data_IF_939800466207
#
_entry.id   IF_939800466207
#
_cell.length_a   1.000
_cell.length_b   1.000
_cell.length_c   1.000
_cell.angle_alpha   90.00
_cell.angle_beta   90.00
_cell.angle_gamma   90.00
#
_symmetry.space_group_name_H-M   'P 1'
#
loop_
_entity.id
_entity.type
_entity.pdbx_description
1 polymer ?
#
# COMPACT_ATOMS: atom_id res chain seq x y z
N UNK A 1 -43.71 -18.46 8.51
CA UNK A 1 -41.99 -18.07 8.28
C UNK A 1 -42.04 -19.01 7.04
N UNK A 2 -42.36 -18.29 5.78
CA UNK A 2 -41.85 -19.62 4.63
C UNK A 2 -40.27 -19.55 4.77
N UNK A 3 -39.78 -21.22 4.41
CA UNK A 3 -38.47 -21.02 4.60
C UNK A 3 -37.26 -20.06 3.39
N UNK A 4 -36.12 -20.45 3.55
CA UNK A 4 -35.34 -19.49 2.73
C UNK A 4 -35.01 -19.99 1.08
N UNK A 5 -35.44 -19.41 0.39
CA UNK A 5 -35.25 -19.54 -1.10
C UNK A 5 -33.77 -20.29 -1.22
N UNK A 6 -33.31 -21.65 -1.58
CA UNK A 6 -32.65 -22.20 -1.98
C UNK A 6 -31.92 -21.14 -3.40
N UNK A 7 -30.63 -20.68 -3.29
CA UNK A 7 -30.35 -20.15 -4.44
C UNK A 7 -30.09 -21.05 -5.51
N UNK A 8 -31.17 -21.33 -6.20
CA UNK A 8 -31.47 -22.27 -7.55
C UNK A 8 -29.95 -21.98 -8.70
N UNK A 9 -29.06 -22.16 -8.75
CA UNK A 9 -27.73 -22.17 -9.92
C UNK A 9 -26.98 -20.84 -10.27
N UNK A 10 -26.12 -20.46 -9.98
CA UNK A 10 -25.84 -19.26 -9.85
C UNK A 10 -24.88 -19.72 -10.75
N UNK A 11 -24.47 -20.12 -11.48
CA UNK A 11 -23.61 -20.54 -12.96
C UNK A 11 -24.79 -20.71 -13.89
N UNK A 12 -25.15 -19.50 -14.84
CA UNK A 12 -25.44 -19.33 -16.00
C UNK A 12 -24.26 -19.77 -16.76
N UNK A 13 -23.91 -21.02 -17.38
CA UNK A 13 -22.57 -21.41 -17.81
C UNK A 13 -22.21 -20.41 -19.26
N UNK A 14 -20.78 -20.12 -18.82
CA UNK A 14 -20.37 -19.80 -19.43
C UNK A 14 -19.82 -20.66 -20.66
N UNK A 15 -19.99 -20.25 -21.78
CA UNK A 15 -19.66 -21.68 -23.51
C UNK A 15 -18.41 -21.37 -23.38
N UNK A 16 -18.04 -21.10 -23.27
CA UNK A 16 -16.17 -20.93 -23.33
C UNK A 16 -15.72 -22.87 -22.51
N UNK A 17 -14.89 -22.63 -23.35
CA UNK A 17 -14.05 -24.25 -23.32
C UNK A 17 -12.95 -23.58 -21.51
N UNK A 18 -13.47 -24.03 -20.37
CA UNK A 18 -12.64 -23.54 -19.60
C UNK A 18 -11.22 -24.10 -19.35
N UNK A 19 -10.22 -23.19 -19.53
CA UNK A 19 -9.08 -23.97 -19.69
C UNK A 19 -8.45 -24.36 -18.42
N UNK A 20 -7.89 -25.60 -18.69
CA UNK A 20 -7.46 -26.97 -17.48
C UNK A 20 -6.36 -25.94 -16.28
N UNK A 21 -5.92 -25.58 -16.92
CA UNK A 21 -4.70 -24.56 -16.21
C UNK A 21 -5.41 -23.54 -15.08
N UNK A 22 -5.48 -23.94 -13.27
CA UNK A 22 -5.95 -23.48 -12.89
C UNK A 22 -4.54 -22.12 -12.44
N UNK A 23 -4.92 -20.63 -12.71
CA UNK A 23 -4.22 -19.77 -12.25
C UNK A 23 -4.65 -19.34 -11.12
N UNK A 24 -3.19 -19.47 -9.83
CA UNK A 24 -3.74 -20.00 -8.22
C UNK A 24 -3.68 -18.53 -7.05
N UNK A 25 -3.38 -17.19 -8.22
CA UNK A 25 -3.35 -16.03 -7.43
C UNK A 25 -4.91 -15.71 -6.70
N UNK A 26 -4.41 -15.88 -4.86
CA UNK A 26 -5.22 -15.63 -4.05
C UNK A 26 -5.41 -13.79 -3.73
N UNK A 27 -6.84 -13.18 -3.84
CA UNK A 27 -7.58 -11.95 -3.26
C UNK A 27 -8.46 -12.04 -2.51
N UNK A 28 -8.16 -11.14 -1.51
CA UNK A 28 -9.28 -10.91 -0.35
C UNK A 28 -9.32 -9.49 0.32
N UNK A 29 -10.52 -9.20 0.91
CA UNK A 29 -10.71 -7.60 1.33
C UNK A 29 -10.72 -8.64 3.44
N UNK A 30 -10.49 -7.07 3.76
CA UNK A 30 -10.98 -6.89 5.31
C UNK A 30 -11.63 -5.75 5.41
N UNK A 31 -12.33 -5.31 6.25
CA UNK A 31 -13.43 -4.44 6.44
C UNK A 31 -13.93 -4.73 7.45
N UNK A 32 -13.81 -3.26 8.42
CA UNK A 32 -14.76 -3.30 9.82
C UNK A 32 -16.21 -2.20 9.68
N UNK A 33 -16.78 -2.58 10.89
CA UNK A 33 -18.45 -1.93 10.40
C UNK A 33 -18.26 -0.51 11.70
N UNK A 34 -17.30 -0.59 12.25
CA UNK A 34 -17.00 0.50 13.33
C UNK A 34 -16.83 2.10 12.80
N UNK A 35 -17.00 2.73 13.08
CA UNK A 35 -16.34 4.28 12.17
C UNK A 35 -14.98 4.50 12.43
N UNK A 36 -14.35 4.01 13.76
CA UNK A 36 -12.96 4.08 13.76
C UNK A 36 -11.45 3.09 12.80
N UNK A 37 -11.22 3.98 12.55
CA UNK A 37 -9.83 3.62 11.71
C UNK A 37 -9.11 2.96 12.79
N UNK A 38 -8.51 1.61 12.69
CA UNK A 38 -7.64 1.09 13.47
C UNK A 38 -7.09 0.27 12.75
N UNK A 39 -5.74 0.15 13.44
CA UNK A 39 -4.75 -0.58 12.58
C UNK A 39 -4.97 -2.35 12.62
N UNK A 40 -5.46 -2.67 13.13
CA UNK A 40 -6.42 -4.01 13.35
C UNK A 40 -6.57 -4.63 12.03
N UNK A 41 -7.16 -3.90 11.41
CA UNK A 41 -7.48 -4.11 9.35
C UNK A 41 -6.42 -4.45 8.75
N UNK A 42 -5.35 -3.83 9.17
CA UNK A 42 -3.81 -3.44 7.85
C UNK A 42 -3.70 -5.00 9.02
N UNK A 43 -3.31 -5.58 9.84
CA UNK A 43 -2.92 -6.85 10.61
C UNK A 43 -3.53 -8.01 9.90
N UNK A 44 -5.29 -7.89 10.01
CA UNK A 44 -5.31 -9.12 9.45
C UNK A 44 -5.28 -8.90 8.17
N UNK A 45 -4.83 -8.06 7.48
CA UNK A 45 -5.18 -8.04 5.99
C UNK A 45 -3.65 -8.60 5.74
N UNK A 46 -2.57 -8.47 6.35
CA UNK A 46 -1.01 -8.68 6.60
C UNK A 46 -1.23 -10.48 6.89
N UNK A 47 -2.16 -10.81 7.44
CA UNK A 47 -2.37 -12.41 8.04
C UNK A 47 -3.23 -13.13 6.99
N UNK A 48 -4.13 -12.21 6.73
CA UNK A 48 -4.96 -13.00 5.50
C UNK A 48 -3.66 -13.20 4.03
N UNK A 49 -3.40 -12.48 3.71
CA UNK A 49 -1.67 -12.61 2.38
C UNK A 49 -0.92 -13.65 2.94
N UNK A 50 -0.18 -13.48 4.29
CA UNK A 50 0.32 -14.85 4.51
C UNK A 50 -0.15 -15.94 4.59
N UNK A 51 -1.83 -16.12 4.95
CA UNK A 51 -2.38 -17.09 4.39
C UNK A 51 -2.46 -18.17 2.93
N UNK A 52 -2.36 -16.77 2.17
CA UNK A 52 -2.37 -17.30 0.80
C UNK A 52 -1.21 -17.66 -0.02
N UNK A 53 0.52 -17.88 0.71
CA UNK A 53 0.92 -18.00 0.29
C UNK A 53 1.83 -19.26 -0.33
N UNK A 54 1.05 -20.23 0.15
CA UNK A 54 0.23 -21.62 -0.45
C UNK A 54 0.12 -21.19 -2.14
N UNK A 55 -0.55 -20.52 -2.66
CA UNK A 55 -1.04 -20.31 -3.78
C UNK A 55 0.18 -18.71 -4.89
N UNK A 56 0.92 -18.24 -4.15
CA UNK A 56 2.08 -17.48 -4.91
C UNK A 56 2.79 -18.47 -5.03
N UNK A 57 3.40 -18.32 -6.61
CA UNK A 57 4.12 -18.48 -7.05
C UNK A 57 5.79 -18.19 -6.18
N UNK A 58 6.79 -18.88 -5.41
CA UNK A 58 7.92 -19.04 -4.98
C UNK A 58 8.80 -19.01 -5.78
N UNK A 59 10.33 -18.58 -6.04
CA UNK A 59 11.34 -18.77 -6.78
C UNK A 59 12.56 -19.39 -5.85
N UNK A 60 13.11 -20.19 -6.73
CA UNK A 60 13.75 -21.18 -6.12
C UNK A 60 14.60 -20.82 -4.85
N UNK A 61 15.04 -19.39 -4.52
CA UNK A 61 15.60 -18.98 -3.41
C UNK A 61 14.96 -19.28 -2.43
N UNK A 62 13.76 -19.36 -2.36
CA UNK A 62 12.23 -19.66 -1.28
C UNK A 62 12.11 -18.34 -0.73
N UNK A 63 12.56 -16.64 -1.31
CA UNK A 63 12.14 -15.87 -0.64
C UNK A 63 12.05 -15.30 -1.66
N UNK A 64 12.21 -14.54 -3.19
CA UNK A 64 11.24 -14.03 -4.20
C UNK A 64 10.31 -14.79 -4.32
N UNK A 65 9.18 -14.02 -4.41
CA UNK A 65 8.44 -14.47 -4.78
C UNK A 65 7.83 -13.61 -6.04
N UNK A 66 6.08 -14.40 -6.95
CA UNK A 66 5.81 -13.46 -7.95
C UNK A 66 4.78 -11.70 -7.72
N UNK A 67 4.74 -11.64 -6.45
CA UNK A 67 4.64 -10.83 -6.07
C UNK A 67 2.95 -10.59 -5.06
N UNK A 68 3.11 -9.91 -4.24
CA UNK A 68 2.23 -9.71 -3.26
C UNK A 68 1.75 -7.98 -2.67
N UNK A 69 0.79 -7.75 -2.45
CA UNK A 69 0.55 -6.11 -2.03
C UNK A 69 -0.73 -6.08 -1.30
N UNK A 70 -0.73 -5.17 -0.22
CA UNK A 70 -2.21 -4.20 0.41
C UNK A 70 -2.37 -3.22 0.10
N UNK A 71 -3.96 -3.02 -0.40
CA UNK A 71 -3.98 -1.46 -0.24
C UNK A 71 -5.02 -1.00 0.77
N UNK A 72 -4.36 -0.13 1.56
CA UNK A 72 -5.49 0.35 2.83
C UNK A 72 -5.84 1.78 2.18
N UNK A 73 -6.59 2.39 3.00
CA UNK A 73 -6.39 3.64 3.11
C UNK A 73 -5.29 4.68 3.79
N UNK A 74 -5.20 5.70 3.07
CA UNK A 74 -4.10 6.52 3.36
C UNK A 74 -4.41 6.73 5.29
N UNK A 75 -2.73 6.49 5.68
CA UNK A 75 -3.05 6.34 7.25
C UNK A 75 -2.66 7.88 7.38
N UNK A 76 -3.95 9.01 7.96
CA UNK A 76 -3.95 10.18 8.32
C UNK A 76 -3.20 10.17 9.45
N UNK A 77 -2.96 9.84 10.64
CA UNK A 77 -1.98 9.54 11.49
C UNK A 77 -0.67 9.75 11.81
N UNK A 78 -0.32 9.13 10.31
CA UNK A 78 1.02 9.17 10.13
C UNK A 78 1.40 10.43 8.62
N UNK A 79 0.24 10.50 7.81
CA UNK A 79 0.54 12.29 6.90
C UNK A 79 -0.23 13.10 7.24
N UNK A 80 -1.13 13.24 8.04
CA UNK A 80 -2.12 14.24 8.27
C UNK A 80 -3.57 14.21 7.86
N UNK A 81 -4.39 15.01 8.26
CA UNK A 81 -5.72 14.82 8.00
C UNK A 81 -6.26 15.05 6.26
N UNK A 82 -5.53 15.97 5.88
CA UNK A 82 -5.97 16.74 4.62
C UNK A 82 -4.71 16.63 3.47
N UNK A 83 -4.32 15.40 3.27
CA UNK A 83 -3.41 15.08 2.18
C UNK A 83 -3.47 14.05 1.43
N UNK A 84 -3.12 13.81 0.34
CA UNK A 84 -2.43 12.61 -0.12
C UNK A 84 -1.79 12.05 -0.45
N UNK A 85 -1.04 10.74 -0.78
CA UNK A 85 -0.41 10.23 -0.99
C UNK A 85 0.18 9.61 -2.32
N UNK A 86 0.84 10.20 -2.84
CA UNK A 86 1.83 8.74 -4.07
C UNK A 86 2.76 8.59 -3.74
N UNK A 87 2.78 7.37 -3.79
CA UNK A 87 3.52 5.82 -3.76
C UNK A 87 4.33 6.13 -5.10
N UNK A 88 5.64 5.98 -4.86
CA UNK A 88 6.62 5.99 -6.22
C UNK A 88 7.81 5.18 -6.37
N UNK A 89 8.03 3.84 -7.09
CA UNK A 89 9.12 3.15 -7.23
C UNK A 89 10.13 4.03 -8.52
N UNK A 90 10.77 4.55 -7.54
CA UNK A 90 11.96 5.13 -8.50
C UNK A 90 13.45 4.41 -8.55
N UNK A 91 13.15 4.22 -10.35
CA UNK A 91 15.20 3.22 -10.60
C UNK A 91 15.25 4.59 -11.47
N UNK A 92 15.33 5.79 -11.38
CA UNK A 92 15.84 6.53 -12.19
C UNK A 92 15.60 8.14 -10.90
N UNK A 93 16.14 8.60 -11.04
CA UNK A 93 16.46 9.63 -10.36
C UNK A 93 15.36 10.79 -10.94
N UNK A 94 15.59 11.09 -11.92
CA UNK A 94 14.27 11.90 -12.86
C UNK A 94 12.77 11.19 -12.04
N UNK A 95 12.47 10.33 -12.16
CA UNK A 95 11.18 10.10 -11.96
C UNK A 95 10.17 10.79 -10.52
N UNK A 96 10.85 11.67 -9.74
CA UNK A 96 10.59 12.38 -8.77
C UNK A 96 10.37 13.49 -9.18
N UNK A 97 10.92 14.23 -10.15
CA UNK A 97 11.00 15.30 -10.87
C UNK A 97 9.54 15.49 -11.59
N UNK A 98 9.60 14.47 -12.34
CA UNK A 98 8.63 14.10 -13.67
C UNK A 98 7.36 14.21 -12.48
N UNK A 99 7.11 13.72 -11.57
CA UNK A 99 5.57 13.37 -10.52
C UNK A 99 5.40 14.66 -10.12
N UNK A 100 6.53 15.30 -9.36
CA UNK A 100 6.56 16.73 -9.22
C UNK A 100 5.98 17.56 -10.16
N UNK A 101 6.50 17.69 -11.60
CA UNK A 101 5.89 18.54 -12.49
C UNK A 101 4.93 18.13 -13.19
N UNK A 102 4.42 16.98 -12.60
CA UNK A 102 2.66 16.47 -13.41
C UNK A 102 1.69 16.42 -12.01
N UNK A 103 2.42 17.07 -11.03
CA UNK A 103 1.32 16.94 -9.78
C UNK A 103 1.23 19.00 -10.10
N UNK A 104 1.93 19.69 -10.09
CA UNK A 104 1.91 21.24 -10.76
C UNK A 104 1.56 21.32 -11.73
N UNK A 105 1.33 21.14 -13.13
CA UNK A 105 0.42 20.72 -13.77
C UNK A 105 -1.23 20.44 -13.73
N UNK A 106 -1.64 20.06 -13.08
CA UNK A 106 -2.58 20.07 -11.95
C UNK A 106 -3.27 20.25 -11.01
N UNK A 107 -2.22 21.60 -10.91
CA UNK A 107 -2.47 22.74 -9.29
C UNK A 107 -2.42 22.14 -8.38
N UNK A 108 -1.23 20.80 -7.83
CA UNK A 108 -0.53 20.27 -7.02
C UNK A 108 0.73 20.43 -6.64
N UNK A 109 1.07 20.76 -5.53
CA UNK A 109 2.08 20.54 -5.31
C UNK A 109 2.83 19.20 -3.95
N UNK A 110 4.04 19.11 -4.46
CA UNK A 110 4.43 18.08 -3.29
C UNK A 110 5.12 18.71 -1.91
N UNK A 111 4.75 18.83 -0.72
CA UNK A 111 4.61 19.32 0.36
C UNK A 111 6.16 18.71 0.91
N UNK A 112 6.25 17.22 1.06
CA UNK A 112 7.69 16.63 1.35
C UNK A 112 7.69 15.08 0.47
N UNK A 113 8.54 14.43 0.59
CA UNK A 113 9.09 13.45 0.13
C UNK A 113 9.61 12.67 0.91
N UNK A 114 8.86 11.64 1.39
CA UNK A 114 9.42 10.44 2.86
C UNK A 114 9.90 9.38 1.98
N UNK A 115 10.76 8.58 2.63
CA UNK A 115 11.58 7.26 2.11
C UNK A 115 10.78 6.48 2.83
N UNK A 116 10.27 5.08 2.00
CA UNK A 116 10.03 4.44 2.34
C UNK A 116 10.91 3.23 3.54
N UNK A 117 10.86 3.26 4.59
CA UNK A 117 11.83 2.27 5.51
C UNK A 117 11.92 0.21 4.63
N UNK A 118 12.65 0.06 4.14
CA UNK A 118 12.53 -0.95 3.40
C UNK A 118 13.73 -2.14 4.33
N UNK A 119 13.44 -3.38 4.04
CA UNK A 119 14.44 -4.25 4.46
C UNK A 119 14.77 -4.98 3.55
N UNK A 120 15.75 -4.86 3.11
CA UNK A 120 16.71 -5.43 1.55
C UNK A 120 16.59 -6.87 1.98
N UNK A 121 17.04 -7.28 3.16
CA UNK A 121 17.59 -8.29 3.51
C UNK A 121 16.25 -9.38 3.77
N UNK A 122 15.27 -8.94 3.58
CA UNK A 122 14.36 -10.10 3.65
C UNK A 122 13.82 -10.43 1.98
N UNK A 123 14.33 -9.50 0.83
CA UNK A 123 14.14 -10.28 -0.41
C UNK A 123 15.46 -11.13 -0.69
N UNK A 124 14.71 -12.23 -1.51
CA UNK A 124 15.37 -12.91 -2.13
C UNK A 124 16.55 -11.89 -3.44
N UNK A 125 17.46 -12.83 -3.71
CA UNK A 125 18.72 -12.10 -4.36
C UNK A 125 18.55 -11.14 -6.10
N UNK A 126 17.33 -11.97 -6.36
CA UNK A 126 16.67 -11.62 -7.93
C UNK A 126 16.03 -10.23 -7.21
N UNK A 127 14.92 -10.62 -6.37
CA UNK A 127 13.94 -9.16 -6.34
C UNK A 127 15.17 -8.23 -5.35
N UNK A 128 16.22 -8.41 -4.71
CA UNK A 128 17.13 -7.22 -4.52
C UNK A 128 17.79 -6.63 -5.66
N UNK A 129 18.04 -7.26 -6.40
CA UNK A 129 18.72 -6.41 -7.61
C UNK A 129 17.94 -5.83 -8.88
N UNK A 130 16.61 -5.78 -8.54
CA UNK A 130 15.91 -4.91 -9.16
C UNK A 130 14.85 -3.86 -8.28
N UNK A 131 15.15 -4.18 -7.21
CA UNK A 131 14.49 -3.50 -5.98
C UNK A 131 14.63 -1.50 -6.44
N UNK A 132 12.99 -1.10 -6.48
CA UNK A 132 13.75 0.37 -6.53
C UNK A 132 13.63 0.98 -5.32
N UNK A 133 14.43 2.38 -5.34
CA UNK A 133 14.27 3.28 -4.33
C UNK A 133 12.44 3.47 -3.98
N UNK A 134 12.00 3.57 -2.98
CA UNK A 134 10.34 3.63 -2.55
C UNK A 134 9.89 4.98 -2.07
N UNK A 135 9.91 6.01 -2.61
CA UNK A 135 9.21 7.10 -1.98
C UNK A 135 7.83 7.56 -1.85
N UNK A 136 7.26 8.18 -0.60
CA UNK A 136 5.89 8.95 -0.20
C UNK A 136 5.65 10.04 -0.77
N UNK A 137 5.48 10.69 -1.68
CA UNK A 137 5.27 12.12 -1.94
C UNK A 137 3.90 12.39 -1.08
N UNK A 138 3.93 13.27 -0.05
CA UNK A 138 2.98 13.95 0.49
C UNK A 138 2.39 15.21 -0.16
N UNK A 139 1.44 15.25 -0.73
CA UNK A 139 0.50 15.94 -1.56
C UNK A 139 -0.36 17.22 -0.15
N UNK A 140 -0.25 18.02 -0.23
CA UNK A 140 -1.44 18.65 0.29
C UNK A 140 -3.05 18.71 -0.41
N UNK A 141 -3.81 18.96 0.68
CA UNK A 141 -5.61 19.14 -0.36
C UNK A 141 -5.59 20.29 -0.79
N UNK A 142 -5.42 20.58 -1.96
CA UNK A 142 -6.14 21.73 -2.94
C UNK A 142 -7.52 22.32 -2.48
N UNK A 143 -8.00 23.31 -2.51
CA UNK A 143 -9.02 23.99 -2.60
C UNK A 143 -10.17 23.30 -3.51
N UNK A 144 -10.57 21.64 -3.41
CA UNK A 144 -11.49 21.42 -3.71
C UNK A 144 -12.35 19.99 -3.25
N UNK A 145 -13.58 20.02 -3.94
CA UNK A 145 -14.04 18.41 -3.20
C UNK A 145 -13.01 17.00 -3.86
N UNK A 146 -13.53 16.00 -2.77
CA UNK A 146 -12.63 14.71 -2.84
C UNK A 146 -12.73 14.16 -4.43
N UNK A 147 -13.75 14.38 -4.73
CA UNK A 147 -14.13 13.50 -6.38
C UNK A 147 -13.16 14.33 -6.97
N UNK A 148 -12.76 15.52 -7.27
CA UNK A 148 -12.28 16.25 -7.86
C UNK A 148 -10.66 16.14 -7.71
N UNK A 149 -10.64 16.01 -6.95
CA UNK A 149 -9.22 16.28 -6.26
C UNK A 149 -8.60 14.54 -6.61
N UNK A 150 -9.47 13.34 -6.31
CA UNK A 150 -8.92 12.38 -6.64
C UNK A 150 -8.51 12.38 -8.52
N UNK A 151 -9.89 12.72 -8.95
CA UNK A 151 -9.97 13.22 -10.74
C UNK A 151 -8.30 13.63 -11.11
N UNK A 152 -8.23 14.69 -10.17
CA UNK A 152 -6.47 15.59 -10.61
C UNK A 152 -5.45 14.50 -10.45
N UNK A 153 -5.50 13.99 -9.47
CA UNK A 153 -4.21 13.42 -9.05
C UNK A 153 -4.36 12.24 -10.05
N UNK A 154 -5.27 11.15 -10.30
CA UNK A 154 -5.86 10.26 -11.04
C UNK A 154 -4.68 10.68 -12.63
N UNK A 155 -5.48 12.04 -12.84
CA UNK A 155 -4.68 12.69 -14.22
C UNK A 155 -3.53 12.94 -14.16
N UNK A 156 -2.87 13.34 -13.39
CA UNK A 156 -1.06 13.85 -13.03
C UNK A 156 -0.54 12.37 -12.97
N UNK A 157 -0.97 11.16 -12.30
CA UNK A 157 -0.45 10.01 -12.52
C UNK A 157 -0.40 9.55 -13.92
N UNK A 158 -1.14 10.00 -14.61
CA UNK A 158 -1.59 9.12 -15.91
C UNK A 158 -0.72 10.19 -17.01
N UNK A 159 -0.09 11.31 -16.24
CA UNK A 159 0.77 12.51 -17.15
C UNK A 159 2.09 11.82 -16.80
N UNK A 160 2.70 11.82 -15.44
CA UNK A 160 3.51 11.33 -15.61
C UNK A 160 4.06 9.55 -15.91
N UNK A 161 3.52 9.13 -15.87
CA UNK A 161 3.84 7.63 -16.62
C UNK A 161 3.73 8.11 -18.05
N UNK A 162 3.15 8.86 -18.77
CA UNK A 162 3.33 9.05 -20.23
C UNK A 162 4.50 9.64 -20.69
N UNK A 163 5.11 10.98 -19.89
CA UNK A 163 6.35 11.70 -20.08
C UNK A 163 7.40 10.55 -19.70
N UNK A 164 7.28 9.69 -18.60
CA UNK A 164 8.44 9.28 -18.28
C UNK A 164 8.74 8.18 -18.92
N UNK A 165 7.30 7.49 -20.10
CA UNK A 165 7.76 6.31 -20.99
C UNK A 165 8.31 7.15 -22.11
N UNK A 166 7.50 8.45 -22.20
CA UNK A 166 8.27 9.28 -23.65
C UNK A 166 9.90 9.50 -23.48
N UNK A 167 10.16 9.78 -22.38
CA UNK A 167 11.85 9.91 -21.57
C UNK A 167 12.73 9.01 -21.48
N UNK A 168 12.02 7.65 -21.56
CA UNK A 168 12.79 6.01 -21.19
C UNK A 168 13.10 6.65 -19.95
N UNK A 169 12.57 6.90 -18.86
CA UNK A 169 12.83 7.25 -17.28
C UNK A 169 11.92 5.99 -16.68
N UNK A 170 12.47 4.90 -15.93
CA UNK A 170 11.88 3.63 -15.32
C UNK A 170 11.36 4.31 -14.47
N UNK A 171 10.14 3.81 -13.90
CA UNK A 171 9.14 4.90 -12.91
C UNK A 171 8.12 3.70 -12.98
N UNK A 172 7.56 3.69 -11.35
CA UNK A 172 6.52 3.05 -11.23
C UNK A 172 5.57 4.17 -10.47
N UNK A 173 4.01 4.00 -10.77
CA UNK A 173 3.32 4.47 -9.31
C UNK A 173 2.08 3.97 -8.98
N UNK A 174 2.42 2.80 -8.04
CA UNK A 174 1.34 1.96 -7.57
C UNK A 174 0.11 2.93 -6.98
N UNK A 175 0.36 4.05 -6.42
CA UNK A 175 -1.02 5.11 -5.65
C UNK A 175 -0.82 6.07 -6.02
N UNK A 176 -1.80 7.29 -5.95
CA UNK A 176 -1.26 8.41 -6.29
C UNK A 176 -2.98 9.00 -5.85
N UNK A 177 -3.36 8.86 -4.43
CA UNK A 177 -5.32 8.97 -4.18
C UNK A 177 -4.72 9.97 -2.92
N UNK A 178 -5.77 10.45 -2.53
CA UNK A 178 -6.70 11.01 -1.26
C UNK A 178 -7.08 10.28 -0.22
N UNK A 179 -7.54 8.95 -0.48
CA UNK A 179 -8.25 7.96 0.04
C UNK A 179 -7.24 6.81 0.21
N UNK A 180 -6.69 6.21 -1.03
CA UNK A 180 -6.01 4.70 -0.97
C UNK A 180 -4.56 4.95 -1.04
N UNK A 181 -3.65 4.17 -0.45
CA UNK A 181 -2.52 3.95 -0.53
C UNK A 181 -1.82 2.53 -0.71
N UNK A 182 -1.44 2.02 -2.30
CA UNK A 182 -1.08 0.70 -2.35
C UNK A 182 0.62 0.40 -1.83
N UNK A 183 0.43 -0.94 -0.78
CA UNK A 183 1.73 -1.37 -0.72
C UNK A 183 2.22 -2.54 -1.45
N UNK A 184 3.10 -2.99 -2.45
CA UNK A 184 3.25 -4.35 -3.42
C UNK A 184 4.54 -4.08 -3.94
N UNK A 185 5.27 -5.47 -3.79
CA UNK A 185 6.57 -5.56 -4.10
C UNK A 185 6.68 -6.89 -4.58
N UNK A 186 8.02 -7.69 -5.25
CA UNK A 186 8.16 -8.75 -5.54
C UNK A 186 8.86 -9.59 -4.77
N UNK A 187 7.85 -10.03 -3.47
CA UNK A 187 8.05 -10.81 -2.77
C UNK A 187 7.24 -11.93 -2.34
N UNK A 188 7.24 -12.59 -1.65
CA UNK A 188 5.84 -13.63 -1.01
C UNK A 188 4.97 -13.28 0.04
N UNK A 189 3.81 -13.31 0.19
CA UNK A 189 3.11 -12.33 1.01
C UNK A 189 3.37 -12.26 2.40
N UNK A 190 4.14 -13.55 2.98
CA UNK A 190 4.38 -13.20 3.97
C UNK A 190 5.88 -12.39 4.66
N UNK A 191 6.06 -11.88 3.53
CA UNK A 191 7.11 -10.86 3.79
C UNK A 191 6.51 -9.33 3.67
N UNK A 192 5.24 -9.11 2.89
CA UNK A 192 4.50 -7.87 3.19
C UNK A 192 4.99 -6.95 3.80
N UNK A 193 4.58 -7.70 5.17
CA UNK A 193 4.55 -6.49 6.51
C UNK A 193 6.43 -5.88 6.93
N UNK A 194 7.17 -6.24 6.46
CA UNK A 194 8.56 -5.60 5.90
C UNK A 194 8.60 -4.35 5.46
N UNK A 195 7.08 -4.01 4.86
CA UNK A 195 7.37 -3.10 4.16
C UNK A 195 6.72 -2.08 5.11
N UNK A 196 7.54 -1.38 5.70
CA UNK A 196 7.16 -0.53 7.03
C UNK A 196 6.27 0.93 6.44
N UNK A 197 5.24 1.56 6.81
CA UNK A 197 5.03 3.08 6.66
C UNK A 197 5.61 4.07 7.72
N UNK A 198 5.96 2.97 8.76
CA UNK A 198 6.98 3.65 10.25
C UNK A 198 8.37 2.87 10.19
N UNK A 199 9.44 3.76 10.89
CA UNK A 199 10.59 3.53 10.78
C UNK A 199 10.52 2.57 11.97
N UNK A 200 11.04 2.03 12.06
CA UNK A 200 11.02 0.86 13.60
C UNK A 200 11.42 2.04 14.86
N UNK A 201 11.11 1.79 15.55
CA UNK A 201 11.55 1.88 17.23
C UNK A 201 12.49 1.11 17.18
N UNK A 202 13.53 1.07 17.17
CA UNK A 202 14.62 0.36 17.11
C UNK A 202 14.18 -0.12 19.22
N UNK A 203 13.61 -1.18 19.12
CA UNK A 203 13.81 -2.19 20.68
C UNK A 203 14.93 -2.06 20.81
N UNK A 204 15.46 -1.63 21.04
CA UNK A 204 16.85 -1.31 22.40
C UNK A 204 16.29 -2.06 23.69
N UNK A 205 17.13 -3.14 24.17
CA UNK A 205 16.25 -3.19 25.45
C UNK A 205 16.48 -2.27 26.55
N UNK A 206 15.58 -2.14 27.03
CA UNK A 206 15.47 -1.63 28.03
C UNK A 206 14.69 0.23 27.94
N UNK A 207 13.32 -0.37 28.11
CA UNK A 207 12.45 0.66 28.80
C UNK A 207 11.24 -0.12 29.06
N UNK A 208 11.16 -0.48 30.14
CA UNK A 208 9.53 -1.23 30.47
C UNK A 208 8.70 0.30 30.74
N UNK A 209 7.54 0.15 30.90
CA UNK A 209 6.48 1.12 30.95
C UNK A 209 6.66 1.60 32.26
N UNK A 210 6.72 2.61 32.50
CA UNK A 210 6.30 3.65 33.95
C UNK A 210 5.51 3.57 34.34
N UNK A 211 5.13 2.67 35.48
CA UNK A 211 4.17 2.59 36.41
C UNK A 211 2.92 3.77 36.09
N UNK A 212 2.31 4.06 36.07
CA UNK A 212 1.34 5.15 36.69
C UNK A 212 1.60 5.64 38.66
N UNK A 213 2.48 6.67 38.92
CA UNK A 213 2.52 7.32 40.06
C UNK A 213 1.24 7.75 40.54
N UNK A 214 0.73 7.23 41.42
CA UNK A 214 -0.36 7.23 42.28
C UNK A 214 0.18 8.63 43.01
N UNK A 215 -0.80 9.87 42.85
CA UNK A 215 -0.31 11.21 43.22
C UNK A 215 -1.01 11.53 44.57
N UNK A 216 -0.77 12.44 45.22
CA UNK A 216 -0.92 12.73 46.84
C UNK A 216 -2.51 12.95 47.15
N UNK A 217 -2.97 12.36 47.89
CA UNK A 217 -3.92 13.28 49.04
C UNK A 217 -3.60 14.35 49.57
N UNK A 218 -3.76 15.49 49.18
CA UNK A 218 -4.37 16.39 49.95
C UNK A 218 -5.15 16.64 50.67
N UNK A 219 -5.40 16.29 52.07
CA UNK A 219 -6.37 16.57 52.71
C UNK A 219 -6.74 17.80 53.41
N UNK A 220 -7.84 18.38 54.52
CA UNK A 220 -7.77 19.20 55.16
C UNK A 220 -6.73 19.06 56.71
#
# INVERSE_FOLDING_TARGET
>A
MPPPHALAHARKAYEGTTRTERAACGMGFVATTGPEATHDVVAMGVTALARLAHRGGLDADGKSGDGAGLMIQVPRGLFGANTAVAVLFEWDQRAREILAQALAAHGMGVADWRAVPVAPEELGEKARRDMPTIWHAVIPRPDAPDGEWEDRLYRARRQAERVAAAARVRLYIPSCSCRTLVYKGFMAGTHLAALRSTPSRATGPGCAPARPSCRPSCGP
#
